data_IF_158911741346
#
_entry.id   IF_158911741346
#
_cell.length_a   1.000
_cell.length_b   1.000
_cell.length_c   1.000
_cell.angle_alpha   90.00
_cell.angle_beta   90.00
_cell.angle_gamma   90.00
#
_symmetry.space_group_name_H-M   'P 1'
#
loop_
_entity.id
_entity.type
_entity.pdbx_description
1 polymer ?
#
# COMPACT_ATOMS: atom_id res chain seq x y z
N UNK A 1 -14.54 -23.77 26.68
CA UNK A 1 -13.68 -23.99 25.82
C UNK A 1 -12.90 -23.03 24.86
N UNK A 2 -11.50 -22.63 24.97
CA UNK A 2 -10.77 -21.57 24.59
C UNK A 2 -10.79 -22.19 22.87
N UNK A 3 -11.13 -21.03 22.05
CA UNK A 3 -10.97 -21.38 20.23
C UNK A 3 -9.09 -21.71 20.62
N UNK A 4 -8.92 -22.89 19.61
CA UNK A 4 -7.68 -23.04 19.41
C UNK A 4 -7.12 -22.22 18.43
N UNK A 5 -6.26 -21.47 18.72
CA UNK A 5 -5.24 -20.57 17.63
C UNK A 5 -4.85 -21.59 16.29
N UNK A 6 -5.38 -20.78 15.03
CA UNK A 6 -4.41 -21.58 14.03
C UNK A 6 -3.18 -21.82 13.96
N UNK A 7 -2.61 -22.49 13.49
CA UNK A 7 -1.07 -23.18 13.63
C UNK A 7 -0.45 -22.40 12.66
N UNK A 8 -1.78 -21.84 11.60
CA UNK A 8 -0.52 -21.19 10.35
C UNK A 8 -1.88 -19.89 10.20
N UNK A 9 -1.97 -18.63 9.53
CA UNK A 9 -2.20 -18.30 8.96
C UNK A 9 -1.86 -17.59 7.53
N UNK A 10 -2.87 -17.81 6.45
CA UNK A 10 -2.48 -17.80 5.36
C UNK A 10 -1.13 -17.00 4.56
N UNK A 11 -0.34 -17.05 4.19
CA UNK A 11 1.47 -16.39 4.37
C UNK A 11 2.04 -16.62 5.00
N UNK A 12 1.49 -17.34 6.62
CA UNK A 12 2.56 -17.40 7.50
C UNK A 12 2.63 -18.47 8.32
N UNK A 13 4.38 -19.41 8.40
CA UNK A 13 4.82 -19.86 9.04
C UNK A 13 4.64 -19.69 10.43
N UNK A 14 4.62 -19.25 11.20
CA UNK A 14 3.95 -19.04 12.97
C UNK A 14 3.33 -17.94 12.95
N UNK A 15 2.39 -18.40 14.22
CA UNK A 15 1.66 -17.29 14.42
C UNK A 15 1.95 -16.75 15.98
N UNK A 16 1.63 -15.45 16.43
CA UNK A 16 1.29 -14.18 15.62
C UNK A 16 2.53 -14.14 14.63
N UNK A 17 2.58 -13.74 13.40
CA UNK A 17 3.36 -13.20 12.15
C UNK A 17 4.19 -12.30 13.00
N UNK A 18 5.85 -12.18 12.99
CA UNK A 18 6.51 -11.60 13.24
C UNK A 18 6.51 -10.06 11.91
N UNK A 19 6.49 -9.50 11.46
CA UNK A 19 6.65 -8.51 11.38
C UNK A 19 8.17 -7.76 10.85
N UNK A 20 9.04 -8.27 9.93
CA UNK A 20 10.45 -8.05 9.90
C UNK A 20 10.69 -6.40 9.10
N UNK A 21 9.88 -5.85 9.42
CA UNK A 21 9.63 -4.37 9.07
C UNK A 21 10.73 -4.08 9.05
N UNK A 22 11.49 -3.55 7.76
CA UNK A 22 13.17 -2.70 8.24
C UNK A 22 12.91 -1.68 9.14
N UNK A 23 13.57 -1.20 9.62
CA UNK A 23 13.94 0.45 10.45
C UNK A 23 13.28 1.28 9.48
N UNK A 24 12.05 2.16 9.83
CA UNK A 24 11.88 2.58 9.35
C UNK A 24 12.04 4.07 9.36
N UNK A 25 13.60 4.34 9.78
CA UNK A 25 14.36 5.34 9.38
C UNK A 25 14.68 6.11 8.71
N UNK A 26 15.00 7.34 8.63
CA UNK A 26 15.84 7.82 7.98
C UNK A 26 17.29 7.35 7.19
N UNK A 27 17.72 7.47 5.92
CA UNK A 27 19.08 7.32 6.01
C UNK A 27 19.66 8.36 6.34
N UNK A 28 20.89 8.01 7.03
CA UNK A 28 22.00 9.13 7.55
C UNK A 28 22.19 10.39 6.37
N UNK A 29 22.14 10.08 5.21
CA UNK A 29 22.16 10.94 3.98
C UNK A 29 21.12 11.80 3.83
N UNK A 30 20.06 10.95 4.42
CA UNK A 30 18.48 11.78 4.00
C UNK A 30 18.02 13.52 5.10
N UNK A 31 18.65 14.56 5.30
CA UNK A 31 17.71 15.73 5.79
C UNK A 31 16.09 15.59 5.56
N UNK A 32 15.72 15.38 6.96
CA UNK A 32 14.45 15.55 7.04
C UNK A 32 12.94 16.59 6.69
N UNK A 33 13.73 17.78 7.06
CA UNK A 33 13.51 19.11 6.27
C UNK A 33 13.84 19.02 4.21
N UNK A 34 14.85 18.48 3.90
CA UNK A 34 14.37 18.10 2.47
C UNK A 34 13.43 17.60 1.74
N UNK A 35 12.37 16.56 2.50
CA UNK A 35 11.70 15.89 1.91
C UNK A 35 10.85 16.61 1.91
N UNK A 36 10.25 16.85 0.39
CA UNK A 36 8.76 17.30 0.30
C UNK A 36 7.54 15.96 -0.16
N UNK A 37 6.99 15.70 0.50
CA UNK A 37 5.98 14.59 0.89
C UNK A 37 5.20 14.67 -0.68
N UNK A 38 4.62 15.79 -1.01
CA UNK A 38 3.72 15.52 -2.12
C UNK A 38 4.49 15.44 -3.54
N UNK A 39 5.71 15.27 -3.74
CA UNK A 39 6.70 15.31 -4.68
C UNK A 39 6.86 13.80 -4.76
N UNK A 40 6.97 13.30 -3.59
CA UNK A 40 7.47 11.60 -3.55
C UNK A 40 6.21 10.81 -3.56
N UNK A 41 4.79 11.50 -2.93
CA UNK A 41 3.80 10.41 -3.18
C UNK A 41 3.17 10.42 -4.49
N UNK A 42 3.21 11.86 -5.38
CA UNK A 42 3.14 12.05 -6.59
C UNK A 42 3.75 11.13 -7.62
N UNK A 43 5.15 11.43 -7.51
CA UNK A 43 5.74 10.47 -8.23
C UNK A 43 5.41 8.81 -7.99
N UNK A 44 5.42 8.42 -7.00
CA UNK A 44 4.92 6.89 -6.34
C UNK A 44 3.43 6.83 -6.70
N UNK A 45 2.34 7.74 -6.43
CA UNK A 45 1.11 7.41 -7.61
C UNK A 45 1.19 7.31 -8.92
N UNK A 46 2.13 7.80 -9.93
CA UNK A 46 2.63 8.08 -11.34
C UNK A 46 2.83 7.00 -11.69
N UNK A 47 3.89 6.30 -11.06
CA UNK A 47 4.37 4.90 -11.16
C UNK A 47 3.00 3.80 -10.56
N UNK A 48 2.53 3.61 -9.77
CA UNK A 48 1.56 3.14 -9.42
C UNK A 48 0.34 2.73 -10.48
N UNK A 49 -0.01 3.88 -11.47
CA UNK A 49 -0.75 4.10 -12.05
C UNK A 49 -0.66 3.78 -13.31
N UNK A 50 0.81 3.94 -13.97
CA UNK A 50 1.59 3.40 -15.17
C UNK A 50 1.89 2.05 -15.49
N UNK A 51 2.46 0.89 -13.94
CA UNK A 51 2.17 0.01 -13.75
C UNK A 51 1.08 -0.79 -13.55
N UNK A 52 -0.30 -0.52 -13.66
CA UNK A 52 -1.57 -0.67 -13.46
C UNK A 52 -2.24 -0.55 -14.58
N UNK A 53 -1.94 0.49 -15.61
CA UNK A 53 -2.31 0.60 -16.71
C UNK A 53 -1.72 -0.07 -18.07
N UNK A 54 -0.52 -0.88 -17.47
CA UNK A 54 0.47 -1.55 -18.64
C UNK A 54 0.15 -2.94 -18.48
N UNK A 55 -0.28 -3.68 -17.30
CA UNK A 55 -0.23 -4.14 -16.22
C UNK A 55 1.00 -5.31 -15.91
N UNK A 56 1.71 -3.81 -16.01
CA UNK A 56 3.43 -4.82 -15.54
C UNK A 56 4.04 -5.14 -13.89
N UNK A 57 3.63 -6.49 -14.00
CA UNK A 57 3.65 -7.26 -13.13
C UNK A 57 5.09 -6.70 -12.17
N UNK A 58 5.86 -7.03 -12.82
CA UNK A 58 7.62 -6.42 -12.10
C UNK A 58 7.80 -5.23 -12.11
N UNK A 59 7.29 -3.76 -12.51
CA UNK A 59 6.92 -2.44 -12.12
C UNK A 59 6.33 -2.31 -10.71
N UNK A 60 4.87 -2.97 -10.70
CA UNK A 60 4.46 -3.10 -9.82
C UNK A 60 4.88 -3.37 -8.38
N UNK A 61 5.22 -4.69 -8.48
CA UNK A 61 5.32 -5.25 -7.34
C UNK A 61 7.00 -4.14 -7.33
N UNK A 62 7.71 -3.95 -7.64
CA UNK A 62 9.14 -2.95 -7.56
C UNK A 62 8.68 -1.59 -6.73
N UNK A 63 7.13 -1.49 -6.63
CA UNK A 63 6.70 -0.20 -5.53
C UNK A 63 6.55 -0.61 -4.41
N UNK A 64 6.71 -1.63 -4.26
CA UNK A 64 6.52 -2.63 -2.69
C UNK A 64 7.84 -2.82 -2.55
N UNK A 65 7.84 -3.19 -0.61
CA UNK A 65 8.65 -3.63 -0.21
C UNK A 65 8.27 -5.51 0.42
N UNK A 66 8.53 -6.09 0.76
CA UNK A 66 8.81 -7.76 0.65
C UNK A 66 7.29 -7.42 2.21
N UNK A 67 7.59 -6.61 3.02
CA UNK A 67 6.99 -6.95 4.19
C UNK A 67 5.46 -5.54 4.34
N UNK A 68 4.95 -5.34 2.89
CA UNK A 68 4.34 -4.34 2.48
C UNK A 68 2.59 -5.40 2.82
N UNK A 69 1.35 -4.66 2.93
CA UNK A 69 0.01 -5.21 2.84
C UNK A 69 -0.32 -3.91 2.05
N UNK A 70 -1.60 -4.96 1.18
CA UNK A 70 -2.53 -4.12 0.69
C UNK A 70 -4.01 -4.56 1.75
N UNK A 71 -4.81 -3.40 2.09
CA UNK A 71 -6.01 -4.00 2.47
C UNK A 71 -7.27 -3.50 1.41
N UNK A 72 -7.66 -4.06 0.87
CA UNK A 72 -8.65 -4.08 -0.21
C UNK A 72 -10.14 -4.26 1.17
N UNK A 73 -10.92 -2.76 1.27
CA UNK A 73 -12.38 -2.85 1.89
C UNK A 73 -13.27 -2.46 0.85
N UNK A 74 -13.67 -3.69 0.35
CA UNK A 74 -14.60 -3.96 -0.74
C UNK A 74 -14.30 -2.89 -2.14
N UNK A 75 -13.03 -2.82 -2.42
CA UNK A 75 -13.33 -1.32 -3.40
C UNK A 75 -12.61 -2.65 -4.60
N UNK A 76 -11.88 -3.45 -4.59
CA UNK A 76 -11.48 -4.29 -6.12
C UNK A 76 -12.39 -5.65 -5.89
N UNK A 77 -12.46 -6.10 -4.53
CA UNK A 77 -13.41 -7.52 -4.42
C UNK A 77 -14.81 -7.01 -3.56
N UNK A 78 -15.64 -7.63 -3.64
CA UNK A 78 -16.86 -7.39 -2.41
C UNK A 78 -16.60 -7.94 -1.15
N UNK A 79 -15.50 -8.06 -0.92
CA UNK A 79 -14.69 -8.69 0.40
C UNK A 79 -14.02 -8.01 1.03
N UNK A 80 -13.75 -7.92 2.12
CA UNK A 80 -12.64 -7.36 2.76
C UNK A 80 -11.46 -8.16 3.03
N UNK A 81 -10.56 -7.92 2.52
CA UNK A 81 -9.25 -8.87 2.02
C UNK A 81 -7.54 -8.60 2.17
N UNK A 82 -6.63 -8.59 2.89
CA UNK A 82 -5.45 -8.26 3.50
C UNK A 82 -4.71 -9.31 2.28
N UNK A 83 -3.60 -8.85 1.80
CA UNK A 83 -2.63 -9.19 1.32
C UNK A 83 -1.35 -9.00 1.65
N UNK A 84 -0.54 -9.80 1.66
CA UNK A 84 0.63 -9.57 2.05
C UNK A 84 2.00 -10.08 1.22
N UNK A 85 2.77 -8.64 0.91
CA UNK A 85 4.07 -9.08 -0.04
C UNK A 85 3.56 -8.90 -1.48
N UNK A 86 4.98 -8.17 -1.83
CA UNK A 86 4.09 -7.66 -3.48
C UNK A 86 3.29 -8.40 -4.59
N UNK A 87 3.81 -10.36 -4.79
CA UNK A 87 3.44 -10.86 -5.47
C UNK A 87 1.72 -11.50 -5.02
N UNK A 88 1.49 -11.19 -3.88
CA UNK A 88 0.02 -11.08 -3.40
C UNK A 88 -1.04 -10.49 -3.91
N UNK A 89 0.14 -9.01 -3.37
CA UNK A 89 -1.25 -7.50 -4.11
C UNK A 89 -0.86 -7.59 -4.94
N UNK A 90 0.38 -7.86 -5.86
CA UNK A 90 0.02 -7.36 -7.86
C UNK A 90 -0.71 -8.47 -8.17
N UNK A 91 -0.91 -10.02 -8.35
CA UNK A 91 -1.67 -10.71 -8.25
C UNK A 91 -3.70 -10.45 -7.94
N UNK A 92 -3.98 -9.59 -6.79
CA UNK A 92 -4.79 -9.04 -6.18
C UNK A 92 -5.45 -8.36 -7.11
N UNK A 93 -4.47 -6.94 -7.34
CA UNK A 93 -4.81 -5.78 -8.15
C UNK A 93 -4.86 -6.14 -9.15
N UNK A 94 -3.93 -6.24 -10.00
CA UNK A 94 -4.03 -6.75 -11.29
C UNK A 94 -4.65 -7.81 -12.04
N UNK A 95 -5.31 -8.51 -10.90
CA UNK A 95 -5.65 -9.29 -11.37
C UNK A 95 -7.51 -9.38 -11.30
N UNK A 96 -7.73 -7.88 -10.73
CA UNK A 96 -8.93 -7.75 -10.45
C UNK A 96 -10.26 -7.32 -11.85
N UNK A 97 -11.30 -7.89 -11.71
CA UNK A 97 -11.86 -7.79 -13.04
C UNK A 97 -12.77 -6.25 -13.08
N UNK A 98 -13.06 -5.53 -11.83
CA UNK A 98 -13.16 -4.41 -11.12
C UNK A 98 -12.45 -3.30 -11.92
N UNK A 99 -11.34 -3.73 -11.65
CA UNK A 99 -10.31 -2.93 -12.12
C UNK A 99 -9.94 -1.70 -11.35
N UNK A 100 -8.72 -0.89 -10.83
CA UNK A 100 -8.45 -0.55 -10.07
C UNK A 100 -7.88 1.16 -11.52
N UNK A 101 -8.34 2.36 -11.62
CA UNK A 101 -7.85 3.41 -12.77
C UNK A 101 -8.09 4.76 -11.70
N UNK A 102 -7.59 5.49 -12.33
CA UNK A 102 -7.23 6.89 -12.49
C UNK A 102 -7.01 7.31 -11.26
N UNK A 103 -5.73 6.81 -10.35
CA UNK A 103 -5.47 7.18 -9.07
C UNK A 103 -4.77 8.68 -9.26
N UNK A 104 -5.08 9.21 -7.96
CA UNK A 104 -4.82 10.62 -7.64
C UNK A 104 -4.51 10.74 -6.85
N UNK A 105 -3.35 11.55 -6.02
CA UNK A 105 -3.16 11.67 -4.55
C UNK A 105 -4.06 12.66 -4.21
N UNK A 106 -5.05 12.36 -2.82
CA UNK A 106 -5.24 13.68 -2.56
C UNK A 106 -4.96 14.97 -1.99
N UNK A 107 -5.19 16.29 -2.48
CA UNK A 107 -4.07 17.62 -1.31
C UNK A 107 -4.36 18.52 -0.84
N UNK A 108 -5.74 17.47 -0.05
CA UNK A 108 -6.13 18.35 1.16
C UNK A 108 -5.61 18.07 2.00
N UNK A 109 -5.87 19.33 3.53
CA UNK A 109 -5.19 19.40 4.63
C UNK A 109 -5.42 18.00 5.56
N UNK A 110 -6.12 17.47 5.19
CA UNK A 110 -6.57 16.35 6.31
C UNK A 110 -5.76 15.44 5.73
N UNK A 111 -5.96 15.05 4.82
CA UNK A 111 -5.56 13.41 3.97
C UNK A 111 -4.36 13.75 3.02
N UNK A 112 -3.65 15.27 2.53
CA UNK A 112 -2.56 15.37 1.83
C UNK A 112 -1.58 14.29 1.97
N UNK A 113 -0.54 14.04 1.70
CA UNK A 113 1.04 14.06 1.46
C UNK A 113 1.50 14.48 2.98
N UNK A 114 1.85 13.74 4.35
CA UNK A 114 2.78 14.12 5.23
C UNK A 114 3.99 13.45 5.51
N UNK A 115 4.81 13.86 5.73
CA UNK A 115 5.56 13.13 6.55
C UNK A 115 5.69 12.97 7.84
N UNK A 116 5.35 11.73 8.29
CA UNK A 116 4.57 11.90 9.81
C UNK A 116 6.03 10.61 10.70
N UNK A 117 5.92 10.97 11.88
CA UNK A 117 6.79 10.50 12.95
C UNK A 117 5.95 9.79 14.14
N UNK A 118 6.45 8.34 14.04
CA UNK A 118 5.80 7.26 15.07
C UNK A 118 6.70 6.91 15.65
N UNK A 119 7.11 7.03 17.03
CA UNK A 119 8.24 6.56 17.60
C UNK A 119 9.60 6.60 17.04
N UNK A 120 10.30 5.55 16.90
CA UNK A 120 11.46 5.60 16.01
C UNK A 120 11.32 5.77 13.98
N UNK A 121 9.43 5.51 14.08
CA UNK A 121 9.53 5.34 12.30
C UNK A 121 9.15 6.84 11.93
N UNK A 122 9.59 7.17 10.70
CA UNK A 122 9.48 8.37 9.86
C UNK A 122 8.99 7.61 8.45
N UNK A 123 7.63 8.28 7.92
CA UNK A 123 6.91 7.58 6.96
C UNK A 123 6.46 8.44 6.52
N UNK A 124 5.94 8.59 5.26
CA UNK A 124 4.77 9.49 4.66
C UNK A 124 3.64 8.77 4.47
N UNK A 125 2.20 9.75 4.85
CA UNK A 125 0.91 9.15 4.79
C UNK A 125 0.35 10.10 4.21
N UNK A 126 -0.12 9.10 2.95
CA UNK A 126 -1.05 10.37 1.91
C UNK A 126 -2.18 8.94 1.75
N UNK A 127 -3.30 10.22 1.72
CA UNK A 127 -4.63 10.02 0.53
C UNK A 127 -4.49 9.81 -0.65
N UNK A 128 -4.94 9.18 -1.67
CA UNK A 128 -5.77 8.92 -2.41
C UNK A 128 -7.04 8.79 -3.16
N UNK A 129 -7.63 9.09 -4.59
CA UNK A 129 -8.92 8.99 -5.00
C UNK A 129 -8.30 8.26 -5.93
N UNK A 130 -9.44 6.92 -6.74
CA UNK A 130 -8.92 6.09 -7.68
C UNK A 130 -10.74 6.23 -8.27
N UNK A 131 -11.00 5.09 -9.36
CA UNK A 131 -11.81 4.52 -9.97
C UNK A 131 -11.90 3.51 -10.24
N UNK A 132 -13.15 2.40 -10.14
CA UNK A 132 -12.96 1.00 -10.68
C UNK A 132 -14.51 1.74 -11.48
N UNK A 133 -14.79 0.21 -12.20
CA UNK A 133 -15.98 -0.39 -13.00
C UNK A 133 -17.40 0.05 -12.81
N UNK A 134 -17.25 0.00 -11.20
CA UNK A 134 -18.71 0.27 -10.37
C UNK A 134 -18.58 1.61 -10.25
N UNK A 135 -17.65 2.52 -9.87
CA UNK A 135 -17.70 3.90 -9.06
C UNK A 135 -16.46 4.43 -8.79
N UNK A 136 -16.18 5.79 -8.28
CA UNK A 136 -15.29 5.89 -7.39
C UNK A 136 -14.83 5.40 -5.82
N UNK A 137 -13.58 5.49 -5.45
CA UNK A 137 -13.25 5.32 -4.02
C UNK A 137 -12.17 6.37 -3.86
N UNK A 138 -11.57 5.82 -2.52
CA UNK A 138 -10.48 6.62 -1.82
C UNK A 138 -9.63 5.51 -0.72
N UNK A 139 -8.40 5.68 -0.69
CA UNK A 139 -7.81 5.11 0.18
C UNK A 139 -6.68 5.28 0.39
N UNK A 140 -6.01 5.38 1.12
CA UNK A 140 -4.41 5.66 2.02
C UNK A 140 -3.37 4.75 2.20
#
# INVERSE_FOLDING_TARGET
MSPSMPATAEGFATYPPRTALPPLCLDASTARERINASEVVNKWIAALSEAIDKKCVAAFESLFVQESWWRDLVALTWNVASKYGPPAISAHVLGSTTGLGEVTAVQTPLLGPRLEQLGPAVFIQAGFTFMTKFGSGRGS
#
